data_IF_578454071415
#
_entry.id   IF_578454071415
#
_cell.length_a   1.000
_cell.length_b   1.000
_cell.length_c   1.000
_cell.angle_alpha   90.00
_cell.angle_beta   90.00
_cell.angle_gamma   90.00
#
_symmetry.space_group_name_H-M   'P 1'
#
loop_
_entity.id
_entity.type
_entity.pdbx_description
1 polymer ?
#
# COMPACT_ATOMS: atom_id res chain seq x y z
N UNK A 1 -28.61 -15.85 0.98
CA UNK A 1 -28.65 -15.77 -0.06
C UNK A 1 -27.98 -14.07 -0.67
N UNK A 2 -26.91 -13.72 -0.98
CA UNK A 2 -26.68 -12.75 -1.56
C UNK A 2 -25.10 -12.63 -1.98
N UNK A 3 -24.50 -13.62 -1.96
CA UNK A 3 -23.09 -13.58 -2.38
C UNK A 3 -22.67 -13.34 -4.06
N UNK A 4 -22.63 -11.68 -5.01
CA UNK A 4 -23.05 -11.40 -5.91
C UNK A 4 -22.30 -10.38 -6.26
N UNK A 5 -20.91 -10.36 -6.72
CA UNK A 5 -19.97 -9.71 -7.02
C UNK A 5 -18.63 -9.28 -6.30
N UNK A 6 -18.06 -10.22 -5.99
CA UNK A 6 -16.64 -9.96 -5.94
C UNK A 6 -15.94 -10.31 -7.69
N UNK A 7 -15.59 -9.18 -7.83
CA UNK A 7 -15.02 -9.11 -9.53
C UNK A 7 -13.90 -9.63 -9.58
N UNK A 8 -13.69 -11.11 -9.74
CA UNK A 8 -12.37 -11.89 -10.14
C UNK A 8 -11.60 -10.77 -11.51
N UNK A 9 -10.65 -10.22 -11.13
CA UNK A 9 -9.73 -9.42 -11.98
C UNK A 9 -8.66 -10.36 -11.67
N UNK A 10 -8.41 -10.77 -12.90
CA UNK A 10 -7.15 -12.32 -13.48
C UNK A 10 -6.30 -11.62 -13.47
N UNK A 11 -4.92 -11.57 -12.76
CA UNK A 11 -3.91 -11.19 -12.23
C UNK A 11 -2.64 -11.46 -13.08
N UNK A 12 -3.44 -11.86 -14.96
CA UNK A 12 -1.99 -12.67 -15.62
C UNK A 12 -2.52 -11.75 -17.10
N UNK A 13 -2.12 -10.09 -17.19
CA UNK A 13 -1.82 -9.80 -18.48
C UNK A 13 -1.02 -8.61 -18.80
N UNK A 14 -2.03 -7.80 -17.31
CA UNK A 14 -1.79 -6.76 -17.42
C UNK A 14 -0.21 -6.07 -16.13
N UNK A 15 -0.02 -7.38 -15.36
CA UNK A 15 1.70 -7.37 -14.30
C UNK A 15 2.72 -7.64 -15.34
N UNK A 16 2.39 -8.07 -16.44
CA UNK A 16 3.51 -8.18 -17.47
C UNK A 16 4.18 -6.69 -18.17
N UNK A 17 3.01 -5.62 -18.14
CA UNK A 17 3.27 -4.88 -19.15
C UNK A 17 3.77 -3.44 -18.71
N UNK A 18 3.74 -3.62 -17.42
CA UNK A 18 3.80 -2.21 -16.77
C UNK A 18 4.56 -2.53 -14.96
N UNK A 19 6.06 -1.47 -15.07
CA UNK A 19 6.49 -1.91 -13.74
C UNK A 19 5.34 -1.42 -12.78
N UNK A 20 5.50 -1.81 -11.35
CA UNK A 20 4.92 -0.94 -10.56
C UNK A 20 5.16 0.31 -10.33
N UNK A 21 5.93 1.15 -10.76
CA UNK A 21 6.58 2.29 -10.82
C UNK A 21 5.86 3.02 -11.68
N UNK A 22 5.36 2.44 -13.25
CA UNK A 22 4.47 2.98 -14.48
C UNK A 22 3.17 2.49 -13.88
N UNK A 23 2.49 1.92 -13.20
CA UNK A 23 1.52 1.88 -12.54
C UNK A 23 1.16 2.80 -11.45
N UNK A 24 2.03 3.26 -10.64
CA UNK A 24 1.96 4.18 -9.39
C UNK A 24 2.07 5.31 -10.39
N UNK A 25 3.17 5.38 -11.43
CA UNK A 25 2.85 7.11 -12.17
C UNK A 25 1.39 7.27 -12.71
N UNK A 26 0.63 6.05 -13.20
CA UNK A 26 -0.26 6.12 -13.92
C UNK A 26 -1.45 6.53 -12.97
N UNK A 27 -1.67 5.65 -11.67
CA UNK A 27 -2.58 6.24 -10.53
C UNK A 27 -2.05 7.66 -9.89
N UNK A 28 -1.20 8.16 -9.87
CA UNK A 28 -1.40 9.64 -9.54
C UNK A 28 -1.56 10.48 -10.69
N UNK A 29 -1.57 10.21 -11.96
CA UNK A 29 -1.47 11.27 -13.17
C UNK A 29 -3.54 11.42 -12.92
N UNK A 30 -4.00 9.90 -12.68
CA UNK A 30 -5.51 9.95 -12.98
C UNK A 30 -6.09 10.63 -11.74
N UNK A 31 -5.22 10.18 -10.68
CA UNK A 31 -6.28 10.83 -9.69
C UNK A 31 -5.89 12.24 -9.48
N UNK A 32 -5.20 12.61 -9.81
CA UNK A 32 -4.91 14.20 -10.18
C UNK A 32 -6.20 14.84 -11.56
N UNK A 33 -6.27 14.36 -12.56
CA UNK A 33 -7.19 13.89 -13.60
C UNK A 33 -9.10 14.28 -12.82
N UNK A 34 -8.98 13.03 -12.22
CA UNK A 34 -10.22 13.37 -11.75
C UNK A 34 -10.69 14.22 -10.17
N UNK A 35 -9.47 14.60 -9.59
CA UNK A 35 -9.42 15.73 -8.74
C UNK A 35 -10.21 16.99 -9.46
N UNK A 36 -9.39 17.53 -10.54
CA UNK A 36 -9.87 18.65 -11.36
C UNK A 36 -11.02 18.52 -11.62
N UNK A 37 -11.33 17.75 -12.39
CA UNK A 37 -12.75 17.47 -12.60
C UNK A 37 -13.88 17.47 -11.52
N UNK A 38 -13.55 16.53 -10.77
CA UNK A 38 -14.45 16.14 -9.38
C UNK A 38 -15.00 17.52 -9.16
N UNK A 39 -13.82 19.00 -8.86
CA UNK A 39 -13.85 20.06 -8.34
C UNK A 39 -14.51 21.20 -9.35
N UNK A 40 -14.23 20.68 -10.78
CA UNK A 40 -15.00 21.41 -11.79
C UNK A 40 -16.39 21.26 -11.28
N UNK A 41 -17.17 20.58 -11.19
CA UNK A 41 -18.41 19.50 -11.29
C UNK A 41 -18.59 20.27 -9.58
N UNK A 42 -18.45 19.63 -8.57
CA UNK A 42 -18.90 20.06 -7.27
C UNK A 42 -18.87 21.81 -7.40
N UNK A 43 -18.40 22.58 -7.67
CA UNK A 43 -18.33 24.35 -7.61
C UNK A 43 -19.39 24.66 -8.48
N UNK A 44 -19.58 23.51 -10.00
CA UNK A 44 -20.92 23.85 -10.46
C UNK A 44 -22.17 23.11 -9.73
N UNK A 45 -22.13 22.06 -8.88
CA UNK A 45 -23.35 21.83 -8.10
C UNK A 45 -23.35 22.91 -7.21
N UNK A 46 -22.48 23.26 -5.98
CA UNK A 46 -22.74 24.28 -5.32
C UNK A 46 -23.08 25.39 -5.61
N UNK A 47 -22.58 26.17 -7.17
CA UNK A 47 -23.35 27.26 -7.33
C UNK A 47 -24.83 27.49 -7.63
N UNK A 48 -25.36 26.11 -8.47
CA UNK A 48 -26.59 25.94 -8.54
C UNK A 48 -27.69 25.66 -7.72
N UNK A 49 -26.64 25.43 -6.20
CA UNK A 49 -27.96 25.05 -4.85
C UNK A 49 -27.89 26.24 -4.38
N UNK A 50 -26.76 27.01 -4.47
CA UNK A 50 -27.16 28.92 -4.37
C UNK A 50 -28.03 29.64 -4.56
N UNK A 51 -28.21 29.28 -5.80
CA UNK A 51 -28.76 30.24 -6.63
C UNK A 51 -30.35 29.80 -6.35
N UNK A 52 -30.13 28.43 -6.20
CA UNK A 52 -32.15 27.86 -5.73
C UNK A 52 -32.46 28.44 -3.80
N UNK A 53 -31.32 28.93 -3.56
CA UNK A 53 -32.23 29.12 -1.87
C UNK A 53 -31.88 31.17 -2.03
N UNK A 54 -33.02 31.65 -1.78
CA UNK A 54 -33.36 32.83 -1.78
C UNK A 54 -32.13 33.69 -0.45
N UNK A 55 -31.77 32.57 0.70
CA UNK A 55 -31.35 33.01 1.90
C UNK A 55 -29.97 32.84 1.48
N UNK A 56 -29.05 32.29 0.13
CA UNK A 56 -27.90 32.46 0.03
C UNK A 56 -27.68 33.01 -0.90
N UNK A 57 -28.82 33.74 -1.97
CA UNK A 57 -28.47 34.64 -2.88
C UNK A 57 -27.63 35.36 -2.79
N UNK A 58 -28.15 36.07 -1.29
CA UNK A 58 -27.00 37.21 -0.80
C UNK A 58 -25.26 36.68 -1.60
N UNK A 59 -24.95 38.40 -2.43
CA UNK A 59 -23.50 38.32 -2.83
C UNK A 59 -22.41 38.05 -1.46
N UNK A 60 -22.56 38.41 -0.67
CA UNK A 60 -22.05 37.92 0.23
C UNK A 60 -21.59 36.80 0.91
N UNK A 61 -22.80 36.11 1.34
CA UNK A 61 -22.75 34.78 1.62
C UNK A 61 -22.57 33.52 0.55
N UNK A 62 -22.56 34.04 -0.88
CA UNK A 62 -22.04 33.14 -1.73
C UNK A 62 -21.01 33.42 -2.02
N UNK A 63 -19.77 34.22 -2.05
CA UNK A 63 -19.01 34.41 -1.83
C UNK A 63 -18.21 34.17 -0.85
N UNK A 64 -18.73 33.86 0.43
CA UNK A 64 -18.87 32.74 1.86
C UNK A 64 -18.31 31.93 1.54
N UNK A 65 -19.80 31.21 1.15
CA UNK A 65 -19.36 29.52 0.74
C UNK A 65 -18.52 29.36 -0.10
N UNK A 66 -18.16 29.90 -1.47
CA UNK A 66 -17.31 29.24 -2.70
C UNK A 66 -15.90 29.53 -1.93
N UNK A 67 -15.54 30.47 -1.19
CA UNK A 67 -14.46 30.64 -0.32
C UNK A 67 -14.04 29.36 0.12
N UNK A 68 -14.85 29.57 1.55
CA UNK A 68 -14.60 28.48 2.43
C UNK A 68 -14.47 26.65 1.57
N UNK A 69 -15.19 26.69 0.75
CA UNK A 69 -15.02 25.40 -0.40
C UNK A 69 -13.97 25.37 -1.23
N UNK A 70 -13.65 26.36 -1.36
CA UNK A 70 -11.92 26.36 -2.08
C UNK A 70 -10.89 26.61 -1.10
N UNK A 71 -10.84 27.13 -0.62
CA UNK A 71 -10.04 26.74 1.08
C UNK A 71 -10.07 25.14 1.86
N UNK A 72 -11.12 24.76 1.97
CA UNK A 72 -11.06 23.28 2.30
C UNK A 72 -10.71 22.45 1.61
N UNK A 73 -10.54 22.58 0.11
CA UNK A 73 -10.12 21.51 -0.89
C UNK A 73 -8.18 21.89 -1.12
N UNK A 74 -8.02 23.53 -0.82
CA UNK A 74 -6.53 23.96 -0.93
C UNK A 74 -5.60 22.69 0.20
N UNK A 75 -6.58 23.35 1.76
CA UNK A 75 -5.94 22.40 2.63
C UNK A 75 -5.67 20.74 1.94
N UNK A 76 -6.95 19.92 1.68
CA UNK A 76 -6.80 18.78 1.83
C UNK A 76 -5.73 18.34 0.76
N UNK A 77 -5.44 19.08 0.03
CA UNK A 77 -4.72 19.26 -1.18
C UNK A 77 -3.19 19.19 -0.54
N UNK A 78 -3.11 20.59 0.05
CA UNK A 78 -1.71 20.50 0.58
C UNK A 78 -1.59 19.63 1.88
N UNK A 79 -2.20 18.91 2.44
CA UNK A 79 -2.10 17.79 2.95
C UNK A 79 -1.92 16.81 2.26
N UNK A 80 -2.06 16.44 1.06
CA UNK A 80 -1.82 14.77 0.62
C UNK A 80 0.06 15.39 0.08
N UNK A 81 0.55 17.20 -0.05
CA UNK A 81 1.78 17.31 0.06
C UNK A 81 3.15 17.02 1.22
N UNK A 82 1.98 16.86 1.87
CA UNK A 82 3.14 15.95 3.54
C UNK A 82 2.96 14.87 2.92
N UNK A 83 4.79 14.31 3.04
CA UNK A 83 5.25 13.02 3.26
C UNK A 83 4.58 12.64 4.25
N UNK A 84 3.37 12.20 4.31
CA UNK A 84 3.64 10.53 4.75
C UNK A 84 4.59 9.83 4.93
N UNK A 85 5.22 9.41 6.12
CA UNK A 85 6.35 8.75 6.21
C UNK A 85 6.13 7.67 5.75
N UNK A 86 5.72 7.23 4.26
CA UNK A 86 6.37 5.60 4.03
C UNK A 86 7.51 5.45 4.79
N UNK A 87 7.04 4.66 5.16
CA UNK A 87 8.83 3.34 5.74
C UNK A 87 9.08 3.02 4.43
N UNK A 88 10.26 2.89 4.63
CA UNK A 88 11.12 2.48 3.77
C UNK A 88 10.55 1.61 2.26
N UNK A 89 9.94 1.81 1.32
CA UNK A 89 9.67 1.48 0.03
C UNK A 89 10.30 0.65 -0.05
N UNK A 90 9.64 -0.63 -0.81
CA UNK A 90 10.56 -1.82 -0.70
C UNK A 90 11.55 -0.94 -1.91
N UNK A 91 12.89 -1.51 -1.33
CA UNK A 91 14.56 -1.33 -1.89
C UNK A 91 14.13 -2.31 -3.23
N UNK A 92 14.12 -2.01 -4.11
CA UNK A 92 14.08 -2.66 -5.49
C UNK A 92 15.34 -3.59 -5.43
N UNK A 93 15.08 -4.48 -4.66
CA UNK A 93 15.71 -6.11 -4.77
C UNK A 93 14.88 -6.79 -5.98
N UNK A 94 15.81 -7.17 -6.80
CA UNK A 94 15.07 -7.71 -8.04
C UNK A 94 14.65 -9.22 -7.56
N UNK A 95 13.49 -9.29 -7.78
CA UNK A 95 13.01 -11.15 -7.27
C UNK A 95 14.31 -12.08 -8.09
N UNK A 96 14.58 -12.68 -6.58
CA UNK A 96 15.87 -13.38 -7.81
C UNK A 96 17.48 -12.79 -6.83
N UNK A 97 17.26 -11.92 -6.38
CA UNK A 97 18.57 -11.60 -5.82
C UNK A 97 19.17 -12.55 -4.07
N UNK A 98 20.37 -12.88 -4.31
CA UNK A 98 21.34 -13.45 -2.92
C UNK A 98 20.83 -12.60 -1.57
N UNK A 99 20.33 -13.01 -0.88
CA UNK A 99 20.34 -12.07 0.95
C UNK A 99 20.96 -12.67 1.67
N UNK A 100 21.35 -11.93 2.91
CA UNK A 100 22.18 -12.74 4.06
C UNK A 100 21.23 -12.73 4.80
N UNK A 101 21.35 -13.45 5.80
CA UNK A 101 20.38 -13.13 7.30
C UNK A 101 20.58 -12.09 7.77
N UNK A 102 22.25 -11.36 8.20
CA UNK A 102 22.14 -10.20 8.49
C UNK A 102 21.82 -9.15 8.09
N UNK A 103 21.73 -8.89 6.88
CA UNK A 103 20.58 -8.33 5.59
C UNK A 103 19.34 -8.18 6.50
N UNK A 104 18.53 -9.50 6.86
CA UNK A 104 17.18 -9.73 6.79
C UNK A 104 16.97 -8.98 8.14
N UNK A 105 17.66 -9.11 9.45
CA UNK A 105 17.59 -8.47 10.67
C UNK A 105 18.36 -7.01 10.77
N UNK A 106 18.43 -6.63 9.79
CA UNK A 106 18.09 -4.82 9.76
C UNK A 106 16.81 -4.48 9.36
N UNK A 107 15.73 -5.47 8.82
CA UNK A 107 14.47 -5.04 8.15
C UNK A 107 13.53 -5.61 9.67
N UNK A 108 13.59 -4.93 10.66
CA UNK A 108 13.09 -5.63 12.24
C UNK A 108 12.52 -4.66 12.76
N UNK A 109 11.44 -3.79 11.90
CA UNK A 109 10.59 -2.72 12.72
C UNK A 109 8.59 -2.73 11.60
N UNK A 110 7.59 -2.49 12.25
CA UNK A 110 6.59 -2.42 11.73
C UNK A 110 6.74 -1.46 10.35
N UNK A 111 7.65 -0.44 10.69
CA UNK A 111 7.55 0.21 8.69
C UNK A 111 8.37 -0.04 7.88
N UNK A 112 9.55 -1.20 8.74
CA UNK A 112 10.17 -1.83 7.46
C UNK A 112 10.66 -3.26 8.28
N UNK A 113 9.92 -4.27 7.72
CA UNK A 113 9.64 -5.85 8.27
C UNK A 113 10.21 -6.92 7.35
N UNK A 114 11.12 -7.63 7.56
CA UNK A 114 10.87 -8.44 6.40
C UNK A 114 11.23 -9.67 7.21
N UNK A 115 10.74 -10.80 6.41
CA UNK A 115 10.56 -12.13 7.17
C UNK A 115 11.56 -13.43 6.64
N UNK A 116 11.81 -14.26 6.88
CA UNK A 116 12.53 -15.45 6.14
C UNK A 116 11.53 -16.85 6.35
N UNK A 117 10.84 -17.00 5.68
CA UNK A 117 10.12 -18.73 5.09
C UNK A 117 10.97 -19.35 4.43
N UNK A 118 11.18 -20.53 4.77
CA UNK A 118 11.72 -21.53 4.35
C UNK A 118 12.94 -21.10 3.96
N UNK A 119 13.74 -20.77 2.62
CA UNK A 119 14.72 -19.97 2.40
C UNK A 119 14.70 -18.60 2.13
N UNK A 120 13.32 -18.05 1.35
CA UNK A 120 12.55 -17.04 0.72
C UNK A 120 12.88 -15.98 1.29
N UNK A 121 12.75 -14.91 1.03
CA UNK A 121 12.88 -13.87 1.90
C UNK A 121 12.00 -12.84 1.32
N UNK A 122 11.00 -12.32 2.44
CA UNK A 122 9.71 -11.33 2.06
C UNK A 122 9.44 -9.80 2.83
N UNK A 123 9.51 -8.95 2.27
CA UNK A 123 9.21 -7.61 2.52
C UNK A 123 7.40 -7.83 2.88
N UNK A 124 7.20 -7.93 4.04
CA UNK A 124 5.83 -8.18 4.76
C UNK A 124 5.59 -6.67 5.55
N UNK A 125 6.24 -5.71 4.93
CA UNK A 125 5.37 -4.19 6.11
C UNK A 125 4.48 -4.13 5.38
N UNK A 126 3.77 -4.17 4.21
CA UNK A 126 2.54 -3.52 3.76
C UNK A 126 1.18 -4.77 4.14
N UNK A 127 1.93 -6.05 4.39
CA UNK A 127 1.00 -7.08 4.89
C UNK A 127 0.54 -6.51 6.15
N UNK A 128 1.45 -6.59 7.02
CA UNK A 128 1.01 -6.07 8.89
C UNK A 128 -0.76 -5.90 9.00
N UNK A 129 -0.86 -4.48 8.36
CA UNK A 129 -1.82 -3.81 8.54
C UNK A 129 -3.05 -4.47 7.84
N UNK A 130 -3.22 -5.89 6.92
CA UNK A 130 -4.49 -6.34 6.16
C UNK A 130 -4.02 -8.12 6.56
N UNK A 131 -3.15 -8.13 7.56
CA UNK A 131 -3.20 -9.92 7.47
C UNK A 131 -4.05 -10.10 8.71
N UNK A 132 -4.99 -11.32 8.36
CA UNK A 132 -6.66 -11.81 9.34
C UNK A 132 -5.94 -12.62 10.55
N UNK A 133 -5.10 -12.84 10.82
CA UNK A 133 -3.83 -13.03 12.09
C UNK A 133 -4.32 -12.00 12.82
N UNK A 134 -3.99 -10.81 12.52
CA UNK A 134 -3.53 -9.65 13.57
C UNK A 134 -2.14 -8.92 13.00
N UNK A 135 -1.81 -7.92 12.97
CA UNK A 135 -0.84 -7.33 13.12
C UNK A 135 0.23 -7.84 14.26
N UNK A 136 0.39 -8.32 15.40
CA UNK A 136 1.26 -8.52 16.15
C UNK A 136 1.78 -9.61 15.87
N UNK A 137 0.73 -10.82 15.13
CA UNK A 137 1.31 -12.06 14.68
C UNK A 137 2.73 -11.63 13.43
N UNK A 138 2.92 -10.56 12.62
CA UNK A 138 3.75 -10.69 11.81
C UNK A 138 4.87 -9.69 12.46
N UNK A 139 4.35 -8.48 13.36
CA UNK A 139 5.49 -7.31 13.89
C UNK A 139 6.41 -8.08 14.77
N UNK A 140 6.14 -9.00 15.74
CA UNK A 140 7.20 -9.94 16.35
C UNK A 140 8.25 -10.84 15.66
N UNK A 141 8.04 -11.37 14.92
CA UNK A 141 8.87 -11.89 13.51
C UNK A 141 9.45 -11.32 12.51
N UNK A 142 9.70 -9.53 12.71
CA UNK A 142 10.26 -8.89 11.66
C UNK A 142 11.79 -8.87 11.84
N UNK A 143 12.64 -9.27 10.54
CA UNK A 143 14.27 -9.70 10.60
C UNK A 143 14.05 -10.70 11.13
N UNK A 144 13.75 -11.89 11.30
CA UNK A 144 14.03 -13.33 11.65
C UNK A 144 13.42 -14.11 11.00
N UNK A 145 13.30 -15.50 11.75
CA UNK A 145 13.00 -16.51 10.31
C UNK A 145 11.65 -17.13 11.14
N UNK A 146 10.73 -16.87 10.27
CA UNK A 146 9.19 -16.97 10.49
C UNK A 146 8.88 -18.71 10.37
N UNK A 147 9.77 -19.28 9.75
CA UNK A 147 9.25 -20.53 8.61
C UNK A 147 8.20 -21.93 9.95
N UNK A 148 8.40 -21.89 10.75
CA UNK A 148 8.38 -22.58 11.73
C UNK A 148 6.77 -22.07 12.18
N UNK A 149 6.16 -20.95 12.54
CA UNK A 149 5.87 -20.33 13.05
C UNK A 149 3.72 -19.87 11.75
N UNK A 150 4.80 -19.66 10.77
CA UNK A 150 3.82 -19.51 9.17
C UNK A 150 3.59 -20.87 8.88
N UNK A 151 4.25 -22.30 9.07
CA UNK A 151 3.65 -23.66 8.88
C UNK A 151 2.23 -24.48 9.96
N UNK A 152 2.61 -23.25 11.25
CA UNK A 152 1.48 -23.90 12.11
C UNK A 152 0.40 -22.88 11.70
N UNK A 153 0.12 -22.11 11.40
CA UNK A 153 -0.59 -21.26 11.30
C UNK A 153 -1.30 -20.87 9.66
N UNK A 154 -0.37 -21.70 8.94
CA UNK A 154 -0.96 -21.40 7.82
C UNK A 154 -1.19 -22.78 6.58
N UNK A 155 -2.07 -22.82 6.08
CA UNK A 155 -2.06 -24.05 5.11
C UNK A 155 -1.31 -23.36 3.84
N UNK A 156 -1.36 -24.66 2.66
CA UNK A 156 -0.46 -24.64 1.66
C UNK A 156 -1.09 -23.75 0.59
N UNK A 157 -1.97 -23.32 0.41
CA UNK A 157 -2.89 -21.97 0.01
C UNK A 157 -2.33 -20.72 0.03
N UNK A 158 -2.09 -20.28 1.44
CA UNK A 158 -1.32 -18.67 2.01
C UNK A 158 -0.31 -18.53 1.48
N UNK A 159 0.47 -19.47 0.77
CA UNK A 159 1.94 -19.26 -0.35
C UNK A 159 1.67 -18.61 -1.11
N UNK A 160 0.30 -18.77 -1.65
CA UNK A 160 0.11 -17.62 -3.32
C UNK A 160 0.06 -15.89 -2.40
N UNK A 161 -0.29 -15.99 -1.33
CA UNK A 161 -0.37 -14.29 -0.66
C UNK A 161 1.00 -13.70 -0.84
N UNK A 162 2.18 -14.45 0.38
CA UNK A 162 3.38 -14.64 0.15
C UNK A 162 4.37 -14.39 -0.77
N UNK A 163 3.85 -14.60 -2.15
CA UNK A 163 4.78 -14.53 -3.01
C UNK A 163 4.45 -13.08 -3.88
N UNK A 164 3.51 -12.03 -3.27
CA UNK A 164 3.13 -10.96 -3.67
C UNK A 164 4.40 -10.40 -3.23
N UNK A 165 4.69 -10.75 -2.37
CA UNK A 165 6.04 -9.87 -0.98
C UNK A 165 7.33 -10.38 -0.79
N UNK A 166 7.20 -11.02 -2.06
CA UNK A 166 8.88 -12.33 -2.88
C UNK A 166 9.96 -11.26 -2.82
N UNK A 167 10.74 -10.74 -2.15
CA UNK A 167 12.58 -10.10 -2.77
C UNK A 167 13.70 -10.78 -2.76
N UNK A 168 13.78 -12.09 -2.63
CA UNK A 168 14.96 -13.05 -2.69
C UNK A 168 14.96 -14.23 -2.16
N UNK A 169 16.05 -14.94 -1.89
CA UNK A 169 16.07 -15.82 -0.97
C UNK A 169 17.85 -16.00 -0.33
N UNK A 170 17.71 -17.08 0.22
CA UNK A 170 19.41 -16.57 1.30
C UNK A 170 20.50 -17.54 0.41
N UNK A 171 21.44 -16.27 -0.18
CA UNK A 171 22.51 -17.23 -0.57
C UNK A 171 23.77 -17.59 -0.34
N UNK A 172 23.81 -17.68 1.36
CA UNK A 172 24.90 -18.32 2.00
C UNK A 172 24.13 -19.69 2.37
N UNK A 173 24.61 -20.87 2.33
CA UNK A 173 23.71 -22.27 2.52
C UNK A 173 24.55 -21.76 4.42
N UNK A 174 23.57 -21.95 5.49
CA UNK A 174 23.93 -22.07 6.81
C UNK A 174 25.20 -22.69 6.76
N UNK A 175 25.95 -21.83 7.60
CA UNK A 175 27.17 -23.12 7.45
C UNK A 175 26.92 -24.67 8.64
N UNK A 176 27.28 -25.44 8.09
CA UNK A 176 26.88 -26.64 8.85
C UNK A 176 28.18 -26.59 9.83
N UNK A 177 28.06 -27.18 11.24
CA UNK A 177 29.15 -26.87 11.95
C UNK A 177 30.17 -27.82 11.71
N UNK A 178 30.90 -27.30 11.81
CA UNK A 178 32.19 -27.65 11.24
C UNK A 178 32.56 -29.03 12.78
N UNK A 179 32.10 -30.38 12.41
CA UNK A 179 33.11 -31.03 12.85
C UNK A 179 34.35 -31.24 13.23
N UNK A 180 34.29 -31.38 14.71
CA UNK A 180 35.51 -31.52 15.26
C UNK A 180 36.10 -33.05 15.26
#
# INVERSE_FOLDING_TARGET
>A
MLSGLAMNYPSSLLGSIMSGETARKVHLVSAYLFIGLFYVHATAGIYLILERFERLREAKTRKAVLSAWTLGIAVLLLLSLVPHGNGPMPSSVSAGTLLTVQEVARHNTENDCWIIVGNDVYNVTSLIDVHSGGREAIIRYCGTNATGVFFEKHDQNDYYVLGTYYIGTIGEPMIKPKKM
#
